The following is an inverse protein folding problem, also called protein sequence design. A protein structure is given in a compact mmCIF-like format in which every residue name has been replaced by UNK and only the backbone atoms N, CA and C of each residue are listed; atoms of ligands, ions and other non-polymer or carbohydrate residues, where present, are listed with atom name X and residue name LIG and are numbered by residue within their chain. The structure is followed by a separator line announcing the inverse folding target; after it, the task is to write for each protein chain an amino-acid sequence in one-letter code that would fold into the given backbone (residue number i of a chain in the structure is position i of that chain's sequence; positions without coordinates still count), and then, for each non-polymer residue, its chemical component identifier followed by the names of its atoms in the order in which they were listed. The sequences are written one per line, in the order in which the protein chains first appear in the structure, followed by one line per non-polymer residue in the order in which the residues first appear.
data_IF_204232343590
#
_entry.id   IF_204232343590
#
_cell.length_a   1.000
_cell.length_b   1.000
_cell.length_c   1.000
_cell.angle_alpha   90.00
_cell.angle_beta   90.00
_cell.angle_gamma   90.00
#
_symmetry.space_group_name_H-M   'P 1'
#
loop_
_entity.id
_entity.type
_entity.pdbx_description
1 polymer ?
#
# COMPACT_ATOMS: atom_id res chain seq x y z
N UNK A 1 -41.03 24.40 -24.69
CA UNK A 1 -40.59 25.85 -23.56
C UNK A 1 -40.23 24.74 -22.61
N UNK A 2 -38.68 24.45 -22.69
CA UNK A 2 -37.87 24.98 -21.87
C UNK A 2 -38.06 24.54 -20.32
N UNK A 3 -37.30 24.07 -19.38
CA UNK A 3 -35.73 23.79 -19.43
C UNK A 3 -35.57 23.10 -18.18
N UNK A 4 -34.80 22.39 -18.17
CA UNK A 4 -33.35 21.76 -16.77
C UNK A 4 -33.01 22.24 -16.65
N UNK A 5 -32.94 22.16 -15.51
CA UNK A 5 -31.81 22.51 -14.30
C UNK A 5 -31.32 21.52 -13.65
N UNK A 6 -30.07 20.58 -13.66
CA UNK A 6 -29.67 19.92 -12.26
C UNK A 6 -29.13 20.76 -11.61
N UNK A 7 -29.42 20.38 -10.07
CA UNK A 7 -27.88 21.24 -8.91
C UNK A 7 -27.28 20.54 -8.95
N UNK A 8 -26.53 20.95 -8.88
CA UNK A 8 -24.27 20.24 -8.45
C UNK A 8 -24.61 21.18 -7.12
N UNK A 9 -24.19 20.46 -5.87
CA UNK A 9 -23.87 21.12 -4.55
C UNK A 9 -22.67 21.65 -4.21
N UNK A 10 -21.96 22.13 -4.14
CA UNK A 10 -20.43 22.06 -3.72
C UNK A 10 -20.37 22.57 -2.59
N UNK A 11 -20.09 21.50 -1.12
CA UNK A 11 -20.03 21.48 -0.29
C UNK A 11 -18.37 22.38 0.24
N UNK A 12 -18.47 23.41 0.18
CA UNK A 12 -17.02 24.20 0.87
C UNK A 12 -17.10 24.03 2.38
N UNK A 13 -16.03 23.24 2.67
CA UNK A 13 -16.26 23.46 4.21
C UNK A 13 -14.54 24.47 5.02
N UNK A 14 -15.37 25.22 5.60
CA UNK A 14 -14.47 25.71 5.75
C UNK A 14 -13.55 25.04 7.03
N UNK A 15 -12.27 25.40 7.19
CA UNK A 15 -11.71 24.59 8.52
C UNK A 15 -10.50 26.15 8.89
N UNK A 16 -11.39 27.04 9.63
CA UNK A 16 -10.40 28.23 10.19
C UNK A 16 -9.22 27.23 11.57
N UNK A 17 -8.15 26.94 11.08
CA UNK A 17 -6.84 26.83 12.46
C UNK A 17 -6.71 28.31 12.37
N UNK A 18 -5.93 28.76 13.44
CA UNK A 18 -5.72 30.08 13.47
C UNK A 18 -4.34 29.59 14.20
N UNK A 19 -3.38 29.49 13.43
CA UNK A 19 -1.90 29.57 14.15
C UNK A 19 -1.44 31.24 14.45
N UNK A 20 -1.46 31.93 14.87
CA UNK A 20 -0.68 32.68 15.38
C UNK A 20 0.60 32.54 15.50
N UNK A 21 1.62 32.71 14.60
CA UNK A 21 3.15 33.01 15.10
C UNK A 21 3.54 32.47 13.61
N UNK A 22 4.34 34.03 12.77
CA UNK A 22 4.93 34.01 11.59
C UNK A 22 4.64 34.02 10.46
N UNK A 23 3.56 35.52 10.28
CA UNK A 23 3.68 36.12 9.51
C UNK A 23 4.98 37.07 8.92
N UNK A 24 6.11 36.22 8.40
CA UNK A 24 6.82 37.16 7.78
C UNK A 24 6.24 38.54 6.80
N UNK A 25 6.73 39.71 6.79
CA UNK A 25 6.65 40.84 6.11
C UNK A 25 6.76 40.71 4.50
N UNK A 26 5.67 39.83 4.32
CA UNK A 26 5.87 39.81 2.51
C UNK A 26 6.21 41.23 1.83
N UNK A 27 7.51 41.34 1.55
CA UNK A 27 7.69 42.56 0.93
C UNK A 27 7.16 42.59 -0.04
N UNK A 28 6.28 43.99 -0.59
CA UNK A 28 5.64 44.09 -1.89
C UNK A 28 6.64 44.56 -2.79
N UNK A 29 7.68 43.92 -3.20
CA UNK A 29 8.71 44.13 -4.24
C UNK A 29 8.93 42.76 -5.41
N UNK A 30 7.68 42.59 -6.54
CA UNK A 30 8.00 42.70 -7.21
C UNK A 30 6.70 41.43 -7.44
N UNK A 31 6.03 41.89 -8.45
CA UNK A 31 4.96 40.56 -8.87
C UNK A 31 5.82 39.86 -9.46
N UNK A 32 5.61 38.29 -8.87
CA UNK A 32 6.05 37.14 -9.96
C UNK A 32 5.63 37.11 -12.00
N UNK A 33 6.93 37.75 -12.23
CA UNK A 33 6.59 37.71 -13.56
C UNK A 33 5.73 36.74 -13.74
N UNK A 34 4.29 37.10 -14.37
CA UNK A 34 3.30 35.99 -15.15
C UNK A 34 3.77 36.29 -16.37
N UNK A 35 4.75 35.55 -16.39
CA UNK A 35 5.26 35.05 -17.64
C UNK A 35 4.77 33.25 -17.47
N UNK A 36 3.67 32.84 -17.60
CA UNK A 36 3.42 31.56 -18.52
C UNK A 36 3.57 31.68 -19.79
N UNK A 37 4.92 31.30 -19.92
CA UNK A 37 5.67 30.97 -21.01
C UNK A 37 6.37 29.61 -20.71
N UNK A 38 5.50 28.67 -21.06
CA UNK A 38 6.82 27.36 -21.73
C UNK A 38 5.25 26.67 -22.65
N UNK A 39 5.52 27.50 -23.55
CA UNK A 39 4.63 26.69 -24.74
C UNK A 39 5.53 25.40 -24.73
N UNK A 40 4.94 24.14 -24.95
CA UNK A 40 5.92 23.30 -25.16
C UNK A 40 5.69 23.03 -26.30
N UNK A 41 7.51 23.08 -26.52
CA UNK A 41 7.57 23.14 -28.12
C UNK A 41 7.21 21.88 -29.27
N UNK A 42 6.73 22.12 -30.53
CA UNK A 42 6.03 21.25 -31.18
C UNK A 42 6.50 20.05 -31.13
N UNK A 43 8.06 20.03 -31.55
CA UNK A 43 8.50 18.75 -32.04
C UNK A 43 9.05 18.11 -30.63
N UNK A 44 9.33 18.46 -29.43
CA UNK A 44 9.56 17.89 -28.00
C UNK A 44 7.77 17.01 -27.87
N UNK A 45 6.53 18.07 -28.21
CA UNK A 45 5.39 17.03 -27.85
C UNK A 45 5.08 15.94 -28.44
N UNK A 46 5.80 15.83 -29.85
CA UNK A 46 5.49 15.49 -31.30
C UNK A 46 6.16 13.88 -30.77
N UNK A 47 7.61 14.37 -29.90
CA UNK A 47 8.24 13.26 -29.54
C UNK A 47 9.59 13.59 -28.48
N UNK A 48 8.41 12.99 -27.25
CA UNK A 48 8.88 13.45 -26.06
C UNK A 48 9.91 12.85 -25.23
N UNK A 49 10.70 13.05 -24.75
CA UNK A 49 12.10 12.21 -23.85
C UNK A 49 11.18 11.33 -22.95
N UNK A 50 12.17 10.23 -22.62
CA UNK A 50 12.16 9.28 -21.76
C UNK A 50 10.89 9.46 -20.79
N UNK A 51 11.40 10.43 -19.89
CA UNK A 51 10.46 10.53 -18.36
C UNK A 51 9.08 10.66 -18.93
N UNK A 52 8.88 11.13 -20.22
CA UNK A 52 6.97 12.22 -20.28
C UNK A 52 6.42 11.03 -20.93
N UNK A 53 6.73 9.69 -21.86
CA UNK A 53 5.99 8.62 -22.33
C UNK A 53 5.96 7.73 -21.20
N UNK A 54 4.86 6.48 -21.44
CA UNK A 54 3.86 5.49 -20.77
C UNK A 54 5.11 4.33 -20.11
N UNK A 55 4.30 4.44 -18.66
CA UNK A 55 5.14 3.33 -18.41
C UNK A 55 3.70 2.36 -18.09
N UNK A 56 4.03 1.16 -18.52
CA UNK A 56 3.24 -0.20 -18.57
C UNK A 56 3.63 -1.00 -17.09
N UNK A 57 2.56 -1.69 -16.30
CA UNK A 57 2.91 -2.89 -15.83
C UNK A 57 2.87 -3.83 -16.57
N UNK A 58 4.10 -4.35 -16.70
CA UNK A 58 4.55 -5.44 -17.63
C UNK A 58 4.30 -6.46 -16.65
N UNK A 59 3.65 -7.27 -17.62
CA UNK A 59 2.84 -8.69 -16.47
C UNK A 59 3.71 -9.70 -16.76
N UNK A 60 4.58 -10.02 -15.83
CA UNK A 60 5.49 -11.45 -16.29
C UNK A 60 5.01 -12.47 -15.57
N UNK A 61 4.30 -13.55 -16.15
CA UNK A 61 3.31 -14.55 -15.57
C UNK A 61 3.49 -15.78 -16.47
N UNK A 62 4.65 -16.10 -16.15
CA UNK A 62 5.33 -17.74 -16.71
C UNK A 62 6.99 -18.05 -16.58
N UNK A 63 7.23 -19.20 -17.04
CA UNK A 63 8.39 -19.00 -16.74
C UNK A 63 9.22 -18.52 -17.78
N UNK A 64 10.06 -17.53 -16.46
CA UNK A 64 10.41 -16.16 -17.52
C UNK A 64 12.33 -16.64 -18.07
N UNK A 65 12.99 -16.21 -18.91
CA UNK A 65 13.80 -16.75 -20.06
C UNK A 65 14.37 -15.01 -19.76
N UNK A 66 15.69 -15.01 -20.26
CA UNK A 66 16.04 -13.61 -20.36
C UNK A 66 16.24 -13.21 -21.55
N UNK A 67 16.77 -14.33 -22.48
CA UNK A 67 16.34 -13.64 -24.02
C UNK A 67 14.73 -13.15 -24.32
N UNK A 68 13.80 -13.75 -23.69
CA UNK A 68 12.44 -13.03 -24.17
C UNK A 68 12.09 -12.10 -23.97
N UNK A 69 12.81 -11.47 -22.44
CA UNK A 69 12.54 -10.90 -21.68
C UNK A 69 12.95 -9.26 -22.47
N UNK A 70 14.15 -9.46 -22.61
CA UNK A 70 14.95 -8.72 -23.56
C UNK A 70 14.66 -8.59 -25.12
N UNK A 71 13.87 -9.48 -25.40
CA UNK A 71 13.11 -9.38 -27.02
C UNK A 71 11.78 -8.32 -26.73
N UNK A 72 11.04 -8.34 -25.18
CA UNK A 72 10.06 -7.95 -25.11
C UNK A 72 9.95 -6.29 -25.10
N UNK A 73 11.34 -6.21 -24.57
CA UNK A 73 11.64 -4.90 -23.39
C UNK A 73 12.54 -3.87 -24.84
N UNK A 74 12.86 -4.61 -25.73
CA UNK A 74 13.45 -3.64 -26.92
C UNK A 74 12.05 -3.99 -28.16
N UNK A 75 11.06 -4.64 -27.94
CA UNK A 75 9.22 -4.24 -28.53
C UNK A 75 8.84 -3.12 -27.93
N UNK A 76 9.00 -2.66 -26.36
CA UNK A 76 8.43 -1.77 -25.63
C UNK A 76 9.40 -0.43 -25.94
N UNK A 77 10.53 -0.26 -26.67
CA UNK A 77 11.46 0.68 -27.39
C UNK A 77 10.83 1.28 -28.57
N UNK A 78 10.34 0.46 -29.70
CA UNK A 78 9.91 -0.09 -30.68
C UNK A 78 8.68 0.52 -31.04
N UNK A 79 7.85 0.09 -29.51
CA UNK A 79 6.37 0.91 -29.42
C UNK A 79 6.47 2.25 -28.78
N UNK A 80 7.69 2.66 -28.42
CA UNK A 80 7.69 4.00 -28.36
C UNK A 80 7.32 4.65 -26.84
N UNK A 81 7.53 3.27 -25.87
CA UNK A 81 7.35 3.51 -24.25
C UNK A 81 8.45 4.00 -23.97
N UNK A 82 8.47 4.36 -22.19
CA UNK A 82 9.35 5.38 -21.88
C UNK A 82 10.11 4.63 -20.91
N UNK A 83 9.29 3.59 -20.03
CA UNK A 83 10.17 2.40 -19.15
C UNK A 83 8.59 1.34 -18.93
N UNK A 84 9.00 0.71 -18.01
CA UNK A 84 7.80 -0.42 -17.63
C UNK A 84 8.49 -0.71 -16.35
N UNK A 85 7.13 -0.96 -15.82
CA UNK A 85 7.26 -1.78 -14.12
C UNK A 85 7.00 -3.55 -14.05
N UNK A 86 8.33 -4.06 -13.63
CA UNK A 86 8.02 -5.59 -13.77
C UNK A 86 7.40 -6.35 -12.37
N UNK A 87 6.14 -6.49 -13.16
CA UNK A 87 4.74 -6.91 -12.43
C UNK A 87 4.81 -8.45 -12.75
N UNK A 88 4.93 -9.50 -11.16
CA UNK A 88 4.70 -10.51 -11.41
C UNK A 88 2.77 -10.71 -11.86
N UNK A 89 2.50 -11.53 -12.12
CA UNK A 89 0.98 -11.89 -12.38
C UNK A 89 0.86 -13.12 -12.25
N UNK A 90 -0.35 -13.59 -11.90
CA UNK A 90 -1.17 -14.63 -12.12
C UNK A 90 -0.70 -15.64 -13.01
N UNK A 91 -0.04 -16.77 -12.98
CA UNK A 91 0.71 -17.96 -13.72
C UNK A 91 2.12 -18.03 -14.22
N UNK A 92 2.56 -17.20 -13.44
CA UNK A 92 4.02 -16.97 -12.67
C UNK A 92 4.85 -18.49 -11.97
N UNK A 93 5.21 -18.90 -12.93
CA UNK A 93 6.30 -20.53 -12.81
C UNK A 93 7.11 -20.18 -12.04
N UNK A 94 8.29 -19.04 -12.57
CA UNK A 94 9.40 -18.66 -12.02
C UNK A 94 9.50 -18.42 -10.41
N UNK A 95 9.84 -18.74 -9.47
CA UNK A 95 9.72 -18.44 -8.10
C UNK A 95 10.25 -17.66 -7.30
N UNK A 96 9.10 -17.02 -7.00
CA UNK A 96 9.31 -15.20 -6.62
C UNK A 96 10.85 -15.11 -5.77
N UNK A 97 11.58 -14.26 -5.67
CA UNK A 97 12.71 -13.89 -5.12
C UNK A 97 14.06 -15.05 -5.34
N UNK A 98 13.68 -16.25 -6.43
CA UNK A 98 14.68 -17.08 -6.26
C UNK A 98 15.75 -16.63 -7.10
N UNK A 99 17.02 -17.23 -7.44
CA UNK A 99 18.40 -17.18 -8.24
C UNK A 99 17.74 -16.47 -10.03
N UNK A 100 16.63 -17.88 -10.48
CA UNK A 100 16.29 -16.97 -11.60
C UNK A 100 15.02 -15.77 -11.92
N UNK A 101 14.61 -15.32 -10.83
CA UNK A 101 14.11 -14.19 -10.82
C UNK A 101 14.89 -13.05 -10.94
N UNK A 102 16.13 -13.21 -10.05
CA UNK A 102 17.72 -12.44 -10.14
C UNK A 102 17.75 -11.98 -11.21
N UNK A 103 18.10 -13.18 -12.31
CA UNK A 103 18.76 -13.29 -13.28
C UNK A 103 18.11 -12.66 -14.43
N UNK A 104 16.28 -12.72 -14.42
CA UNK A 104 15.86 -12.33 -15.28
C UNK A 104 15.36 -10.41 -14.78
N UNK A 105 15.43 -10.19 -13.82
CA UNK A 105 15.41 -8.61 -13.59
C UNK A 105 16.81 -8.28 -13.72
N UNK A 106 18.05 -9.03 -14.12
CA UNK A 106 19.16 -8.47 -14.04
C UNK A 106 18.96 -8.04 -15.81
N UNK A 107 18.64 -9.06 -16.88
CA UNK A 107 18.55 -9.04 -18.15
C UNK A 107 17.71 -8.32 -18.11
N UNK A 108 16.71 -8.04 -17.77
CA UNK A 108 15.43 -6.71 -17.56
C UNK A 108 16.26 -5.01 -17.39
N UNK A 109 16.73 -4.99 -16.64
CA UNK A 109 17.81 -3.59 -16.53
C UNK A 109 19.14 -3.65 -17.15
N UNK A 110 19.59 -4.59 -17.64
CA UNK A 110 20.27 -4.38 -18.73
C UNK A 110 19.70 -4.24 -20.39
N UNK A 111 18.85 -4.94 -20.54
CA UNK A 111 17.93 -4.40 -21.66
C UNK A 111 17.46 -3.01 -21.37
N UNK A 112 16.69 -2.05 -20.42
CA UNK A 112 16.27 -0.88 -20.40
C UNK A 112 17.51 -0.24 -20.58
N UNK A 113 18.98 -0.23 -20.05
CA UNK A 113 19.40 0.08 -19.76
C UNK A 113 20.33 0.56 -21.24
N UNK A 114 20.29 -0.79 -22.38
CA UNK A 114 20.59 -0.97 -23.97
C UNK A 114 19.74 0.24 -24.63
N UNK A 115 17.95 0.39 -24.49
CA UNK A 115 17.43 0.86 -25.03
C UNK A 115 16.91 2.64 -24.80
N UNK A 116 17.41 2.61 -23.76
CA UNK A 116 17.39 4.04 -23.09
C UNK A 116 15.89 4.34 -22.68
N UNK A 117 15.36 3.16 -22.43
CA UNK A 117 14.41 3.06 -21.20
C UNK A 117 14.82 2.80 -19.60
N UNK A 118 13.13 3.10 -18.81
CA UNK A 118 13.50 2.68 -17.72
C UNK A 118 13.03 1.67 -16.45
N UNK A 119 13.82 0.93 -16.38
CA UNK A 119 13.35 -0.49 -15.55
C UNK A 119 12.60 -0.24 -14.30
N UNK A 120 11.43 -0.66 -13.70
CA UNK A 120 10.67 -0.11 -12.39
C UNK A 120 10.63 -1.44 -12.00
N UNK A 121 10.25 -1.60 -10.29
CA UNK A 121 10.29 -2.94 -9.64
C UNK A 121 8.52 -2.98 -9.56
N UNK A 122 8.08 -4.12 -9.35
CA UNK A 122 7.10 -3.67 -8.36
C UNK A 122 7.03 -5.04 -6.97
N UNK A 123 7.15 -4.72 -5.80
CA UNK A 123 7.77 -5.24 -4.89
C UNK A 123 7.05 -6.46 -3.93
N UNK A 124 6.08 -7.09 -5.01
CA UNK A 124 5.30 -8.17 -4.63
C UNK A 124 4.59 -9.62 -5.97
N UNK A 125 5.00 -10.48 -5.26
CA UNK A 125 4.38 -11.77 -6.21
C UNK A 125 2.47 -11.57 -6.56
N UNK A 126 2.06 -10.91 -7.74
CA UNK A 126 0.61 -10.67 -7.64
C UNK A 126 -0.07 -9.30 -6.69
N UNK A 127 -0.89 -9.41 -6.66
CA UNK A 127 -1.72 -8.15 -6.15
C UNK A 127 -2.38 -9.15 -4.77
N UNK A 128 -2.51 -8.18 -3.26
CA UNK A 128 -1.96 -6.87 -3.26
C UNK A 128 -0.35 -7.08 -2.33
N UNK A 129 0.36 -5.97 -2.42
CA UNK A 129 1.20 -5.40 -2.08
C UNK A 129 1.10 -6.09 -0.45
N UNK A 130 2.59 -6.01 0.39
CA UNK A 130 2.48 -6.45 1.62
C UNK A 130 2.87 -7.59 2.47
N UNK A 131 3.02 -8.68 1.70
CA UNK A 131 3.33 -9.98 2.13
C UNK A 131 4.33 -10.90 1.47
N UNK A 132 5.10 -10.26 0.55
CA UNK A 132 5.84 -10.72 0.20
C UNK A 132 5.97 -12.56 -0.66
N UNK A 133 4.88 -12.59 -1.26
CA UNK A 133 4.69 -14.07 -2.46
C UNK A 133 3.98 -15.03 -0.62
N UNK A 134 4.00 -14.37 0.36
CA UNK A 134 4.03 -15.76 1.43
C UNK A 134 5.02 -15.77 2.31
N UNK A 135 6.08 -15.11 2.43
CA UNK A 135 7.54 -15.25 2.83
C UNK A 135 7.32 -15.04 3.71
N UNK A 136 7.11 -14.05 4.03
CA UNK A 136 6.58 -13.09 5.52
C UNK A 136 5.25 -13.85 6.51
N UNK A 137 4.51 -14.03 6.23
CA UNK A 137 3.55 -15.06 6.91
C UNK A 137 4.02 -16.29 7.41
N UNK A 138 5.10 -16.75 6.85
CA UNK A 138 5.76 -18.05 6.83
C UNK A 138 6.76 -18.36 8.18
N UNK A 139 7.66 -16.73 7.69
CA UNK A 139 8.53 -16.69 9.25
C UNK A 139 7.93 -16.38 10.54
N UNK A 140 6.56 -16.40 10.54
CA UNK A 140 5.89 -16.58 12.12
C UNK A 140 4.53 -15.81 11.87
N UNK A 141 3.57 -17.03 12.73
CA UNK A 141 2.40 -16.78 13.07
C UNK A 141 1.91 -15.63 13.20
N UNK A 142 2.73 -15.09 14.28
CA UNK A 142 2.70 -13.75 14.89
C UNK A 142 2.56 -12.44 14.02
N UNK A 143 2.99 -12.51 12.55
CA UNK A 143 3.08 -11.68 11.46
C UNK A 143 1.93 -12.08 10.78
N UNK A 144 1.29 -12.66 10.99
CA UNK A 144 -0.19 -13.09 10.37
C UNK A 144 -1.41 -11.93 10.61
N UNK A 145 -1.71 -11.49 9.83
CA UNK A 145 -3.31 -10.81 10.03
C UNK A 145 -4.20 -10.82 10.97
N UNK A 146 -4.67 -9.73 11.75
CA UNK A 146 -5.63 -10.22 13.15
C UNK A 146 -6.92 -9.28 12.51
N UNK A 147 -7.97 -9.90 13.11
CA UNK A 147 -9.07 -9.15 12.92
C UNK A 147 -10.14 -9.98 14.63
N UNK A 148 -10.83 -8.22 15.10
CA UNK A 148 -11.86 -8.61 16.32
C UNK A 148 -12.97 -8.93 15.29
N UNK A 149 -13.66 -10.18 15.86
CA UNK A 149 -14.54 -10.85 15.71
C UNK A 149 -15.62 -10.32 17.07
N UNK A 150 -17.24 -10.60 16.79
CA UNK A 150 -18.11 -10.59 17.84
C UNK A 150 -18.99 -11.22 17.60
N UNK A 151 -18.82 -12.77 18.17
CA UNK A 151 -19.87 -13.67 17.63
C UNK A 151 -20.83 -14.17 18.76
N UNK A 152 -22.24 -14.43 18.11
CA UNK A 152 -23.05 -14.83 19.08
C UNK A 152 -22.38 -15.91 20.15
N UNK A 153 -23.28 -16.07 21.30
CA UNK A 153 -22.08 -16.98 22.70
C UNK A 153 -22.15 -18.33 22.21
N UNK A 154 -23.27 -18.76 21.24
CA UNK A 154 -23.21 -20.04 20.87
C UNK A 154 -22.40 -20.44 19.71
N UNK A 155 -21.73 -19.61 19.06
CA UNK A 155 -21.38 -19.77 17.81
C UNK A 155 -19.98 -20.41 17.99
N UNK A 156 -19.40 -21.43 17.47
CA UNK A 156 -18.32 -22.12 17.43
C UNK A 156 -17.44 -21.02 16.76
N UNK A 157 -16.22 -20.83 17.52
CA UNK A 157 -15.14 -20.39 17.39
C UNK A 157 -14.48 -20.89 16.13
N UNK A 158 -13.80 -20.20 15.28
CA UNK A 158 -12.91 -20.78 13.82
C UNK A 158 -11.37 -21.02 14.64
N UNK A 159 -10.53 -21.37 13.78
CA UNK A 159 -9.26 -21.91 14.14
C UNK A 159 -8.50 -20.69 13.84
N UNK A 160 -7.87 -20.59 15.09
CA UNK A 160 -7.09 -19.56 15.60
C UNK A 160 -7.25 -18.00 16.07
N UNK A 161 -8.47 -18.67 16.80
CA UNK A 161 -9.32 -17.91 17.64
C UNK A 161 -8.92 -18.16 19.02
N UNK A 162 -8.87 -16.75 19.87
CA UNK A 162 -8.43 -16.44 21.29
C UNK A 162 -9.82 -15.76 21.91
N UNK A 163 -10.33 -16.09 22.90
CA UNK A 163 -11.62 -15.39 23.60
C UNK A 163 -11.06 -14.29 24.13
N UNK A 164 -11.25 -12.98 23.95
CA UNK A 164 -10.99 -12.21 24.79
C UNK A 164 -11.60 -11.32 25.65
N UNK A 165 -12.95 -11.24 25.35
CA UNK A 165 -14.24 -10.85 26.70
C UNK A 165 -15.83 -11.51 25.69
N UNK A 166 -16.14 -12.06 26.85
CA UNK A 166 -17.39 -12.81 26.93
C UNK A 166 -18.54 -11.84 27.90
N UNK A 167 -19.96 -11.06 27.41
CA UNK A 167 -20.71 -10.93 27.57
C UNK A 167 -21.84 -11.52 27.72
N UNK A 168 -23.31 -11.39 28.26
CA UNK A 168 -24.36 -12.47 28.03
C UNK A 168 -24.67 -12.77 26.87
N UNK A 169 -24.75 -12.16 25.64
CA UNK A 169 -25.27 -12.24 24.35
C UNK A 169 -23.98 -13.03 23.55
N UNK A 170 -22.90 -12.53 23.80
CA UNK A 170 -21.59 -12.32 22.69
C UNK A 170 -20.35 -12.71 23.47
N UNK A 171 -19.50 -13.24 22.59
CA UNK A 171 -18.40 -13.95 22.58
C UNK A 171 -17.33 -12.38 21.69
N UNK A 172 -16.17 -12.18 22.34
CA UNK A 172 -15.31 -11.33 21.65
C UNK A 172 -14.22 -11.88 21.57
N UNK A 173 -13.89 -12.07 20.06
CA UNK A 173 -12.93 -13.16 19.71
C UNK A 173 -11.50 -12.24 18.55
N UNK A 174 -10.34 -12.74 18.96
CA UNK A 174 -9.16 -12.31 18.12
C UNK A 174 -8.79 -13.32 16.96
N UNK A 175 -9.20 -13.12 15.59
CA UNK A 175 -8.67 -14.16 15.56
C UNK A 175 -7.44 -13.87 14.18
N UNK A 176 -6.74 -14.67 14.19
CA UNK A 176 -5.35 -14.83 13.03
C UNK A 176 -5.56 -15.24 12.02
N UNK A 177 -5.35 -14.63 11.19
CA UNK A 177 -5.18 -15.21 9.24
C UNK A 177 -4.57 -16.92 9.06
N UNK A 178 -5.25 -17.58 8.96
CA UNK A 178 -4.77 -18.82 8.87
C UNK A 178 -4.64 -18.80 7.07
N UNK A 179 -3.89 -20.15 6.63
CA UNK A 179 -3.67 -20.48 5.26
C UNK A 179 -4.81 -20.61 4.55
N UNK A 180 -4.67 -20.75 3.38
CA UNK A 180 -5.49 -21.47 2.43
C UNK A 180 -6.11 -20.38 1.16
N UNK A 181 -5.97 -18.94 1.62
CA UNK A 181 -5.97 -18.45 0.60
C UNK A 181 -5.07 -18.19 -0.58
N UNK A 182 -6.18 -18.43 -2.09
CA UNK A 182 -5.25 -18.37 -3.21
C UNK A 182 -5.08 -17.16 -3.78
N UNK A 183 -5.61 -16.24 -3.54
CA UNK A 183 -5.09 -14.81 -3.38
C UNK A 183 -3.66 -14.58 -2.79
N UNK A 184 -2.95 -15.08 -2.33
CA UNK A 184 -1.92 -14.94 -1.32
C UNK A 184 -0.96 -16.36 -1.50
N UNK A 185 -1.00 -16.56 -2.49
CA UNK A 185 -0.60 -18.11 -2.90
C UNK A 185 -0.64 -19.25 -2.10
N UNK A 186 -2.15 -19.35 -1.71
CA UNK A 186 -2.17 -20.58 -0.67
C UNK A 186 -1.87 -20.27 0.98
N UNK A 187 -1.22 -18.61 1.32
CA UNK A 187 -0.81 -18.29 2.60
C UNK A 187 -1.79 -17.72 2.77
N UNK A 188 -1.58 -16.61 3.55
CA UNK A 188 -2.44 -15.61 4.42
C UNK A 188 -1.42 -13.81 4.34
N UNK A 189 -2.59 -13.25 4.67
CA UNK A 189 -2.28 -11.89 4.69
C UNK A 189 -1.19 -11.00 5.78
N UNK A 190 -0.88 -10.59 6.00
CA UNK A 190 0.28 -9.73 7.54
C UNK A 190 0.00 -8.62 8.39
N UNK A 191 -0.04 -8.40 9.47
CA UNK A 191 0.15 -7.98 10.50
C UNK A 191 0.61 -6.49 9.80
N UNK A 192 0.37 -5.51 9.15
CA UNK A 192 0.96 -4.10 8.58
C UNK A 192 1.02 -3.55 9.64
N UNK A 193 -0.01 -3.60 10.89
CA UNK A 193 0.32 -2.75 12.15
C UNK A 193 1.53 -2.89 12.60
N UNK A 194 2.13 -4.14 12.56
CA UNK A 194 3.53 -4.59 13.39
C UNK A 194 4.58 -3.65 12.38
N UNK A 195 5.62 -3.44 13.15
CA UNK A 195 6.53 -2.45 12.68
C UNK A 195 8.03 -3.50 12.29
N UNK A 196 7.95 -4.86 13.12
CA UNK A 196 8.68 -6.00 12.74
C UNK A 196 8.37 -6.78 11.44
N UNK A 197 6.76 -6.67 11.11
CA UNK A 197 6.41 -7.26 9.69
C UNK A 197 6.77 -5.78 8.41
N UNK A 198 6.50 -4.79 8.63
CA UNK A 198 7.02 -3.43 8.13
C UNK A 198 8.81 -3.83 8.04
N UNK A 199 9.26 -4.37 8.60
CA UNK A 199 10.95 -4.35 8.38
C UNK A 199 11.34 -5.77 8.39
N UNK A 200 10.34 -6.52 7.97
CA UNK A 200 10.56 -7.50 7.21
C UNK A 200 10.45 -7.66 5.70
N UNK A 201 9.27 -6.93 5.29
CA UNK A 201 9.07 -6.94 4.17
C UNK A 201 9.64 -6.08 3.23
N UNK A 202 10.57 -4.49 4.18
CA UNK A 202 11.76 -3.97 3.91
C UNK A 202 12.47 -5.04 3.52
N UNK A 203 13.37 -6.02 4.12
CA UNK A 203 14.50 -6.39 4.19
C UNK A 203 14.22 -7.91 3.13
N UNK A 204 12.95 -8.13 2.89
CA UNK A 204 12.69 -9.10 1.75
C UNK A 204 12.78 -8.78 -0.11
N UNK A 205 11.75 -7.65 0.25
CA UNK A 205 10.93 -7.18 -0.71
C UNK A 205 11.59 -5.72 -1.47
N UNK A 206 12.22 -4.95 -1.15
CA UNK A 206 12.93 -4.12 -1.09
C UNK A 206 14.41 -3.75 -1.97
N UNK A 207 15.07 -3.64 0.05
CA UNK A 207 16.68 -3.81 0.23
C UNK A 207 17.19 -4.96 -0.84
N UNK A 208 16.70 -5.82 -0.94
CA UNK A 208 17.46 -6.94 -2.11
C UNK A 208 17.30 -6.32 -3.92
N UNK A 209 16.33 -5.28 -4.03
CA UNK A 209 16.45 -4.67 -5.34
C UNK A 209 17.19 -3.83 -5.26
N UNK A 210 17.17 -2.76 -4.33
CA UNK A 210 17.92 -1.36 -4.34
C UNK A 210 19.58 -2.36 -4.39
N UNK A 211 20.42 -2.96 -3.69
CA UNK A 211 21.25 -3.12 -3.19
C UNK A 211 21.88 -3.95 -4.51
N UNK A 212 20.86 -4.69 -5.57
CA UNK A 212 21.76 -5.16 -6.62
C UNK A 212 21.35 -3.99 -7.96
N UNK A 213 20.17 -3.34 -8.20
CA UNK A 213 20.07 -2.80 -8.97
C UNK A 213 19.93 -0.45 -9.04
N UNK A 214 20.19 -0.54 -7.88
CA UNK A 214 19.82 1.24 -7.95
C UNK A 214 21.53 1.51 -8.34
N UNK A 215 22.57 0.86 -8.31
CA UNK A 215 23.95 1.90 -8.76
C UNK A 215 23.81 1.36 -10.12
N UNK A 216 23.07 0.26 -11.11
CA UNK A 216 22.47 -0.09 -12.41
C UNK A 216 21.97 1.18 -13.27
N UNK A 217 21.20 1.45 -12.60
CA UNK A 217 19.81 2.50 -13.02
C UNK A 217 20.65 3.94 -12.31
N UNK A 218 22.07 4.85 -13.46
CA UNK A 218 22.52 5.65 -13.00
C UNK A 218 21.53 6.76 -13.59
N UNK A 219 20.93 6.67 -15.10
CA UNK A 219 20.13 8.12 -15.83
C UNK A 219 18.86 7.85 -15.41
N UNK A 220 18.48 7.02 -14.62
CA UNK A 220 17.00 7.76 -14.25
C UNK A 220 16.80 6.96 -12.50
N UNK A 221 16.20 7.70 -12.30
CA UNK A 221 15.15 7.84 -10.62
C UNK A 221 14.93 6.04 -10.25
N UNK A 222 15.61 5.23 -9.56
CA UNK A 222 15.05 3.96 -9.31
C UNK A 222 14.26 3.97 -8.49
N UNK A 223 12.98 3.23 -9.01
CA UNK A 223 12.01 3.00 -7.92
C UNK A 223 11.33 1.89 -8.08
N UNK A 224 10.26 1.61 -6.72
CA UNK A 224 9.71 0.23 -6.46
C UNK A 224 8.24 0.43 -6.89
N UNK A 225 7.21 -0.03 -7.03
CA UNK A 225 5.96 0.58 -6.99
C UNK A 225 5.49 -0.63 -5.88
N UNK A 226 4.61 -0.04 -5.00
CA UNK A 226 3.97 -0.91 -3.98
C UNK A 226 2.56 -0.49 -3.83
N UNK A 227 1.53 -1.66 -4.52
CA UNK A 227 0.13 -1.71 -4.39
C UNK A 227 -0.97 -2.18 -3.42
N UNK A 228 -1.48 -1.04 -3.00
CA UNK A 228 -2.31 -1.20 -2.18
C UNK A 228 -2.56 -2.20 -1.00
N UNK A 229 -1.56 -1.82 -0.38
CA UNK A 229 -1.08 -2.42 1.19
C UNK A 229 -2.25 -2.21 2.09
N UNK A 230 -3.22 -3.21 2.39
CA UNK A 230 -3.94 -2.35 3.49
C UNK A 230 -4.44 -3.64 4.48
N UNK A 231 -5.00 -2.92 5.07
CA UNK A 231 -5.40 -3.51 6.78
C UNK A 231 -6.73 -3.87 7.11
N UNK A 232 -7.71 -4.58 6.06
CA UNK A 232 -8.87 -5.14 6.13
C UNK A 232 -8.98 -6.31 7.04
N UNK A 233 -10.15 -6.44 7.57
CA UNK A 233 -10.48 -7.44 8.08
C UNK A 233 -11.01 -8.83 7.47
N UNK A 234 -11.03 -8.59 6.27
CA UNK A 234 -11.37 -10.09 5.38
C UNK A 234 -10.97 -10.81 4.95
N UNK A 235 -9.89 -11.50 6.00
CA UNK A 235 -9.47 -12.75 6.41
C UNK A 235 -10.23 -13.53 7.45
N UNK A 236 -11.60 -13.32 7.93
CA UNK A 236 -12.11 -13.86 8.50
C UNK A 236 -12.49 -15.37 8.19
N UNK A 237 -13.20 -16.26 8.84
CA UNK A 237 -13.93 -17.79 8.42
C UNK A 237 -15.41 -17.11 7.88
N UNK A 238 -15.20 -17.64 6.72
CA UNK A 238 -16.38 -17.00 5.75
C UNK A 238 -17.77 -18.14 6.17
N UNK A 239 -17.30 -18.81 6.95
CA UNK A 239 -18.22 -20.06 7.21
C UNK A 239 -19.13 -19.64 8.77
N UNK A 240 -18.30 -18.84 9.27
CA UNK A 240 -19.17 -18.45 10.87
C UNK A 240 -20.40 -17.55 10.36
N UNK A 241 -21.50 -17.11 10.70
CA UNK A 241 -22.61 -16.88 10.35
C UNK A 241 -22.04 -15.00 11.48
N UNK A 242 -23.05 -14.25 11.53
CA UNK A 242 -22.57 -12.85 12.35
C UNK A 242 -21.50 -12.48 12.18
N UNK A 243 -20.89 -11.71 11.44
CA UNK A 243 -19.87 -11.07 10.79
C UNK A 243 -19.33 -9.60 11.22
N UNK A 244 -19.57 -9.79 12.48
CA UNK A 244 -19.63 -8.52 13.00
C UNK A 244 -18.04 -8.35 13.19
N UNK A 245 -17.07 -7.56 11.81
CA UNK A 245 -15.46 -7.81 12.27
C UNK A 245 -14.97 -6.72 12.07
N UNK A 246 -13.60 -6.34 12.68
CA UNK A 246 -12.52 -5.18 12.67
C UNK A 246 -11.17 -5.58 12.45
N UNK A 247 -10.59 -4.65 11.89
CA UNK A 247 -9.48 -4.88 11.61
C UNK A 247 -8.41 -4.80 13.20
N UNK A 248 -7.69 -5.30 13.37
CA UNK A 248 -7.21 -5.77 14.66
C UNK A 248 -5.54 -5.74 14.46
N UNK A 249 -4.70 -5.56 16.04
CA UNK A 249 -3.61 -5.53 16.32
C UNK A 249 -3.42 -5.07 17.55
N UNK A 250 -2.25 -6.27 18.20
CA UNK A 250 -1.70 -5.48 19.31
C UNK A 250 -1.56 -4.58 19.49
N UNK A 251 -0.91 -3.78 18.32
CA UNK A 251 -0.16 -2.73 18.39
C UNK A 251 -0.95 -1.54 18.03
N UNK A 252 -2.38 -1.44 17.56
CA UNK A 252 -3.70 -1.07 17.41
C UNK A 252 -4.39 -1.05 18.87
N UNK A 253 -4.60 -1.92 19.44
CA UNK A 253 -4.83 -2.15 21.15
C UNK A 253 -3.85 -0.84 22.09
N UNK A 254 -2.50 -1.06 21.86
CA UNK A 254 -1.56 -0.46 22.89
C UNK A 254 -1.19 1.08 22.20
N UNK A 255 -2.12 1.43 20.96
CA UNK A 255 -1.63 2.79 20.26
C UNK A 255 -3.11 3.41 20.85
N UNK A 256 -4.10 2.29 21.24
CA UNK A 256 -5.53 3.05 21.66
C UNK A 256 -5.05 3.77 23.43
N UNK A 257 -4.95 2.76 24.14
CA UNK A 257 -4.33 3.28 25.34
C UNK A 257 -3.64 4.49 25.68
N UNK A 258 -2.67 3.98 24.56
CA UNK A 258 -1.27 5.37 24.80
C UNK A 258 -2.15 6.58 24.65
N UNK A 259 -2.87 6.80 23.78
CA UNK A 259 -4.09 8.33 23.49
C UNK A 259 -5.14 8.54 24.10
N UNK A 260 -5.41 7.85 24.74
CA UNK A 260 -6.67 7.34 25.38
C UNK A 260 -7.30 7.50 26.70
N UNK A 261 -5.48 6.95 27.34
CA UNK A 261 -5.79 6.12 28.91
C UNK A 261 -6.59 5.67 29.47
N UNK A 262 -7.00 4.65 28.42
CA UNK A 262 -8.07 3.68 29.41
C UNK A 262 -7.87 2.22 28.21
N UNK A 263 -8.18 0.80 28.49
CA UNK A 263 -8.26 -0.11 27.54
C UNK A 263 -9.30 -0.07 26.61
N UNK A 264 -8.62 -0.68 25.58
CA UNK A 264 -9.72 -0.67 24.55
C UNK A 264 -10.89 -2.26 25.04
N UNK A 265 -9.73 -2.89 25.78
CA UNK A 265 -10.78 -4.09 25.85
C UNK A 265 -12.13 -4.12 27.07
N UNK A 266 -12.03 -2.78 27.28
CA UNK A 266 -13.35 -2.32 28.44
C UNK A 266 -14.62 -2.24 27.56
N UNK A 267 -14.54 -1.63 26.38
CA UNK A 267 -15.15 -0.92 25.83
C UNK A 267 -15.80 -1.59 24.10
N UNK A 268 -15.15 -3.04 24.01
CA UNK A 268 -15.07 -3.92 22.78
C UNK A 268 -16.57 -3.64 22.40
N UNK A 269 -17.81 -4.15 23.56
CA UNK A 269 -18.80 -3.92 22.93
C UNK A 269 -19.43 -2.73 22.13
N UNK A 270 -19.10 -1.37 22.63
CA UNK A 270 -19.43 0.12 22.01
C UNK A 270 -19.03 0.20 20.07
N UNK A 271 -17.93 -1.25 19.92
CA UNK A 271 -17.33 -1.29 18.66
C UNK A 271 -18.52 -1.30 17.71
N UNK A 272 -19.52 -2.82 18.29
CA UNK A 272 -20.40 -3.10 17.44
C UNK A 272 -21.92 -2.62 17.59
N UNK A 273 -22.01 -1.98 18.56
CA UNK A 273 -22.87 -2.02 19.42
C UNK A 273 -23.81 -0.39 19.36
N UNK A 274 -24.74 -0.02 19.73
CA UNK A 274 -25.34 2.10 19.68
C UNK A 274 -25.72 2.20 20.68
N UNK A 275 -24.99 2.39 21.92
CA UNK A 275 -25.30 2.40 22.93
C UNK A 275 -24.14 2.85 24.07
N UNK A 276 -24.51 3.73 24.59
CA UNK A 276 -23.35 4.98 25.76
C UNK A 276 -23.10 6.19 24.52
N UNK A 277 -21.68 6.04 24.77
CA UNK A 277 -20.82 6.68 24.20
C UNK A 277 -20.02 6.21 22.82
N UNK A 278 -20.70 5.55 22.55
CA UNK A 278 -20.11 4.34 21.36
C UNK A 278 -19.60 5.10 20.41
N UNK A 279 -20.42 6.16 19.91
CA UNK A 279 -19.41 7.24 18.82
C UNK A 279 -18.28 7.64 19.04
N UNK A 280 -18.46 8.37 20.54
CA UNK A 280 -16.63 8.42 20.89
C UNK A 280 -15.78 7.87 20.85
N UNK A 281 -15.96 6.58 21.19
CA UNK A 281 -15.19 4.80 21.32
C UNK A 281 -15.08 4.76 20.10
N UNK A 282 -15.41 4.40 18.89
CA UNK A 282 -15.54 3.97 17.75
C UNK A 282 -14.52 5.21 16.82
N UNK A 283 -15.14 6.63 16.90
CA UNK A 283 -14.18 7.65 16.54
C UNK A 283 -12.68 7.16 17.23
N UNK A 284 -12.71 7.09 18.48
CA UNK A 284 -11.27 7.04 19.00
C UNK A 284 -10.30 5.61 18.52
N UNK A 285 -11.31 4.76 18.29
CA UNK A 285 -10.22 3.86 17.46
C UNK A 285 -10.23 3.93 16.14
N UNK A 286 -11.04 4.11 15.32
CA UNK A 286 -10.61 4.78 13.96
C UNK A 286 -9.31 6.00 13.82
N UNK A 287 -9.03 6.69 14.99
CA UNK A 287 -8.44 7.70 14.96
C UNK A 287 -6.54 6.99 15.25
N UNK A 288 -6.93 5.70 16.47
CA UNK A 288 -6.29 5.31 16.90
C UNK A 288 -5.27 4.41 15.70
N UNK A 289 -6.41 3.65 14.47
CA UNK A 289 -5.79 2.90 14.35
C UNK A 289 -5.15 3.33 12.59
N UNK A 290 -5.60 4.93 12.43
CA UNK A 290 -4.80 5.83 11.39
C UNK A 290 -3.67 6.23 12.06
N UNK A 291 -3.46 6.35 13.35
CA UNK A 291 -1.89 6.74 14.33
C UNK A 291 -1.11 5.77 14.22
N UNK A 292 -1.71 4.22 14.39
CA UNK A 292 -0.84 3.63 14.19
C UNK A 292 -0.38 3.28 12.83
N UNK A 293 -0.85 3.19 11.63
CA UNK A 293 -0.57 3.37 10.64
C UNK A 293 0.46 4.62 9.93
N UNK A 294 0.36 5.82 10.63
CA UNK A 294 1.45 7.33 10.19
C UNK A 294 2.39 6.67 10.81
N UNK A 295 2.59 5.63 12.12
CA UNK A 295 5.02 5.31 12.62
C UNK A 295 5.03 4.71 11.64
N UNK A 296 4.71 3.87 11.13
CA UNK A 296 4.87 2.81 9.79
C UNK A 296 5.25 2.90 8.62
N UNK A 297 5.22 4.37 8.25
CA UNK A 297 6.00 5.60 7.47
C UNK A 297 6.85 6.29 8.31
N UNK A 298 8.14 5.76 8.05
CA UNK A 298 9.03 6.56 8.87
C UNK A 298 8.97 8.25 8.47
N UNK A 299 9.24 9.23 8.56
CA UNK A 299 8.98 10.47 7.76
C UNK A 299 10.37 10.42 6.34
N UNK A 300 11.35 9.81 6.46
CA UNK A 300 12.06 9.75 5.60
C UNK A 300 11.38 8.86 4.47
N UNK A 301 10.27 7.86 5.14
CA UNK A 301 9.53 7.30 3.72
C UNK A 301 8.45 8.08 3.30
N UNK A 302 7.93 8.97 4.10
CA UNK A 302 6.50 9.84 3.83
C UNK A 302 7.09 10.58 2.97
N UNK A 303 8.49 11.22 2.58
CA UNK A 303 8.80 11.75 1.13
C UNK A 303 9.18 10.02 0.05
N UNK A 304 8.81 8.88 0.64
CA UNK A 304 9.36 7.70 -0.56
C UNK A 304 7.98 7.43 -0.96
N UNK A 305 7.30 7.05 -0.17
CA UNK A 305 5.86 6.77 -0.31
C UNK A 305 5.24 8.12 -0.67
N UNK A 306 5.14 9.28 -0.45
CA UNK A 306 4.58 10.44 -1.19
C UNK A 306 5.04 10.58 -2.96
N UNK A 307 6.21 10.11 -2.93
CA UNK A 307 7.03 9.76 -4.24
C UNK A 307 6.15 8.45 -4.90
N UNK A 308 5.72 7.81 -4.11
CA UNK A 308 5.68 6.24 -5.01
C UNK A 308 3.95 6.06 -5.06
N UNK A 309 3.11 6.68 -4.11
CA UNK A 309 2.06 6.93 -4.23
C UNK A 309 1.35 8.28 -5.43
N UNK A 310 1.76 8.94 -5.52
CA UNK A 310 1.44 10.23 -6.19
C UNK A 310 2.67 10.13 -7.40
N UNK A 311 2.72 9.52 -8.61
CA UNK A 311 2.91 9.94 -9.87
C UNK A 311 2.52 11.29 -10.19
N UNK A 312 3.05 12.49 -9.40
CA UNK A 312 2.53 13.71 -10.00
C UNK A 312 3.48 14.16 -9.32
N UNK A 313 5.34 14.48 -10.18
CA UNK A 313 6.40 15.75 -9.49
C UNK A 313 5.91 16.64 -10.33
N UNK A 314 5.09 17.50 -9.69
CA UNK A 314 5.01 19.15 -10.57
C UNK A 314 6.52 19.19 -10.72
N UNK A 315 6.91 19.80 -11.37
CA UNK A 315 8.37 21.05 -11.95
C UNK A 315 8.28 21.60 -10.74
N UNK A 316 9.29 21.78 -10.62
CA UNK A 316 9.99 23.20 -9.53
C UNK A 316 11.78 23.69 -10.17
#
# INVERSE_FOLDING_TARGET
MRQIYTYFIVCTLFFLFANSSCIEKLDKKTSPNNSFHKRIDYQTFLNPDTEFRSYPFYSINDSLEENEIKNQIHGFKQAGFGGFYLHSRLGLITEFLSDDWWKVMGAAVDAANETGLQAMFYDEDKWPSGYAGGIIPDMSEKYRAKCLARLDKNTPFPPGSELIKQDDTYNYIIYTAQYGYDIFNGTCYVDLFDPEVVKQLINVSYQPYAQKYKAKTPDYTFAIFSDEPHIHARYFDKSTPNRGVLSYSPWLEKKFEELYGYSLRDKLNLLFEEKENWREVRMQYYRAKHCSLKRLIPNRFQNLLLKMILITRGIT
#
